data_IF_905521717049
#
_entry.id   IF_905521717049
#
_cell.length_a   1.000
_cell.length_b   1.000
_cell.length_c   1.000
_cell.angle_alpha   90.00
_cell.angle_beta   90.00
_cell.angle_gamma   90.00
#
_symmetry.space_group_name_H-M   'P 1'
#
loop_
_entity.id
_entity.type
_entity.pdbx_description
1 polymer ?
#
# COMPACT_ATOMS: atom_id res chain seq x y z
N UNK A 1 -25.80 -1.44 4.75
CA UNK A 1 -24.37 -2.16 3.88
C UNK A 1 -23.77 -2.81 5.00
N UNK A 2 -23.12 -4.15 5.26
CA UNK A 2 -22.72 -4.39 6.02
C UNK A 2 -21.49 -3.94 6.85
N UNK A 3 -21.23 -4.10 7.77
CA UNK A 3 -19.68 -3.84 8.05
C UNK A 3 -18.44 -4.27 7.92
N UNK A 4 -18.81 -5.66 7.34
CA UNK A 4 -17.93 -6.49 7.08
C UNK A 4 -17.10 -6.10 5.59
N UNK A 5 -18.54 -5.60 4.55
CA UNK A 5 -17.92 -5.06 3.06
C UNK A 5 -17.35 -3.69 3.83
N UNK A 6 -18.20 -2.42 4.61
CA UNK A 6 -17.03 -1.91 4.33
C UNK A 6 -15.62 -1.72 5.34
N UNK A 7 -15.37 -2.56 5.97
CA UNK A 7 -14.14 -2.30 6.22
C UNK A 7 -13.21 -3.28 5.11
N UNK A 8 -14.07 -4.16 4.58
CA UNK A 8 -13.10 -4.49 3.22
C UNK A 8 -12.92 -3.54 2.36
N UNK A 9 -13.65 -2.50 2.22
CA UNK A 9 -12.98 -1.19 1.08
C UNK A 9 -12.21 -0.68 1.97
N UNK A 10 -11.97 -0.60 3.57
CA UNK A 10 -11.60 0.55 4.02
C UNK A 10 -9.56 -0.15 3.92
N UNK A 11 -9.75 -1.46 4.11
CA UNK A 11 -8.63 -2.75 3.79
C UNK A 11 -8.11 -2.08 2.18
N UNK A 12 -8.86 -2.33 1.90
CA UNK A 12 -8.32 -1.92 0.18
C UNK A 12 -7.89 -0.92 -0.33
N UNK A 13 -8.95 -0.04 0.42
CA UNK A 13 -7.95 1.53 -0.21
C UNK A 13 -6.92 2.13 0.55
N UNK A 14 -6.80 1.64 1.88
CA UNK A 14 -5.71 1.67 2.93
C UNK A 14 -4.38 1.02 1.91
N UNK A 15 -4.59 -0.50 1.80
CA UNK A 15 -3.39 -0.90 1.14
C UNK A 15 -2.27 -1.36 2.12
N UNK A 16 -2.56 -1.15 3.40
CA UNK A 16 -1.10 -1.75 3.81
C UNK A 16 -1.83 -1.97 5.53
N UNK A 17 -1.09 -2.33 6.37
CA UNK A 17 -1.68 -3.34 7.64
C UNK A 17 -2.41 -1.94 8.27
N UNK A 18 -3.79 -2.32 9.14
CA UNK A 18 -4.27 -1.11 9.65
C UNK A 18 -4.44 -1.58 11.31
N UNK A 19 -4.50 -0.77 12.27
CA UNK A 19 -4.72 -1.49 13.58
C UNK A 19 -6.19 -1.11 13.58
N UNK A 20 -6.71 -2.35 14.62
CA UNK A 20 -8.43 -2.74 14.85
C UNK A 20 -8.69 -0.68 15.10
N UNK A 21 -8.33 -0.13 16.04
CA UNK A 21 -8.73 1.15 16.42
C UNK A 21 -8.80 1.71 15.38
N UNK A 22 -7.83 1.65 14.52
CA UNK A 22 -8.09 2.94 13.18
C UNK A 22 -9.14 2.42 12.35
N UNK A 23 -9.41 0.78 12.05
CA UNK A 23 -10.28 0.51 11.22
C UNK A 23 -11.64 0.93 11.89
N UNK A 24 -12.03 0.81 13.43
CA UNK A 24 -13.24 1.01 14.18
C UNK A 24 -13.35 2.46 14.13
N UNK A 25 -12.24 3.24 14.12
CA UNK A 25 -13.07 4.49 13.30
C UNK A 25 -13.26 4.80 12.24
N UNK A 26 -12.50 4.48 11.41
CA UNK A 26 -12.76 4.66 9.67
C UNK A 26 -14.34 4.18 9.77
N UNK A 27 -14.57 2.89 10.29
CA UNK A 27 -15.72 2.13 9.90
C UNK A 27 -16.99 2.50 10.71
N UNK A 28 -17.06 3.51 11.99
CA UNK A 28 -17.79 4.16 13.07
C UNK A 28 -18.41 3.22 13.57
N UNK A 29 -17.57 2.08 13.86
CA UNK A 29 -18.15 0.98 14.73
C UNK A 29 -17.00 1.04 16.34
N UNK A 30 -17.90 0.18 16.87
CA UNK A 30 -16.73 -0.06 18.24
C UNK A 30 -15.81 -1.00 17.61
N UNK A 31 -14.59 -0.93 18.83
CA UNK A 31 -13.83 -1.90 18.29
C UNK A 31 -13.77 -3.12 18.18
N UNK A 32 -15.00 -4.15 19.11
CA UNK A 32 -15.64 -5.44 19.62
C UNK A 32 -16.23 -6.02 17.95
N UNK A 33 -17.29 -4.57 17.56
CA UNK A 33 -17.63 -5.33 16.54
C UNK A 33 -17.07 -4.93 15.25
N UNK A 34 -15.53 -3.88 14.82
CA UNK A 34 -14.78 -4.23 14.41
C UNK A 34 -14.20 -5.59 13.82
N UNK A 35 -13.96 -6.08 15.20
CA UNK A 35 -12.90 -7.12 15.71
C UNK A 35 -13.43 -8.46 14.96
N UNK A 36 -15.14 -8.58 15.06
CA UNK A 36 -15.86 -9.29 14.91
C UNK A 36 -15.50 -9.59 13.42
N UNK A 37 -16.00 -8.44 12.47
CA UNK A 37 -16.60 -8.29 11.19
C UNK A 37 -15.02 -8.54 10.79
N UNK A 38 -13.75 -8.63 10.94
CA UNK A 38 -12.51 -8.95 10.40
C UNK A 38 -12.00 -10.17 10.60
N UNK A 39 -12.97 -11.12 11.72
CA UNK A 39 -12.80 -11.93 12.08
C UNK A 39 -13.74 -13.22 10.63
N UNK A 40 -14.80 -12.75 10.75
CA UNK A 40 -15.37 -12.80 9.35
C UNK A 40 -15.09 -13.08 8.64
N UNK A 41 -14.56 -11.49 7.87
CA UNK A 41 -13.65 -11.48 6.94
C UNK A 41 -12.47 -12.28 6.49
N UNK A 42 -11.39 -12.64 7.20
CA UNK A 42 -10.79 -14.01 7.40
C UNK A 42 -11.24 -14.77 7.14
N UNK A 43 -12.16 -15.51 7.51
CA UNK A 43 -12.57 -16.72 7.90
C UNK A 43 -13.22 -16.95 5.64
N UNK A 44 -14.27 -15.25 5.52
CA UNK A 44 -14.95 -15.88 4.16
C UNK A 44 -13.88 -16.12 3.21
N UNK A 45 -12.79 -15.17 3.35
CA UNK A 45 -11.32 -14.82 2.63
C UNK A 45 -10.57 -16.31 2.49
N UNK A 46 -10.16 -17.48 3.59
CA UNK A 46 -10.06 -18.36 3.63
C UNK A 46 -11.07 -19.56 3.02
N UNK A 47 -11.99 -19.30 2.73
CA UNK A 47 -12.91 -20.35 2.25
C UNK A 47 -12.95 -19.94 0.80
N UNK A 48 -12.65 -19.12 0.20
CA UNK A 48 -12.82 -18.47 -1.01
C UNK A 48 -11.95 -19.09 -1.96
N UNK A 49 -12.00 -19.52 -3.09
CA UNK A 49 -11.24 -19.37 -4.31
C UNK A 49 -10.90 -18.19 -4.81
N UNK A 50 -10.01 -17.28 -4.21
CA UNK A 50 -9.67 -15.85 -4.42
C UNK A 50 -8.39 -15.59 -4.11
N UNK A 51 -7.59 -14.61 -5.16
CA UNK A 51 -6.24 -14.44 -5.22
C UNK A 51 -5.58 -13.51 -3.46
N UNK A 52 -6.90 -13.17 -3.39
CA UNK A 52 -6.54 -12.05 -1.99
C UNK A 52 -6.62 -13.36 -0.63
N UNK A 53 -6.56 -12.36 0.29
CA UNK A 53 -6.50 -13.20 1.83
C UNK A 53 -6.63 -11.53 2.97
N UNK A 54 -6.90 -11.91 4.04
CA UNK A 54 -7.27 -10.70 5.27
C UNK A 54 -6.39 -11.54 5.98
N UNK A 55 -5.52 -10.81 6.78
CA UNK A 55 -4.19 -11.08 7.58
C UNK A 55 -4.34 -10.74 8.69
N UNK A 56 -3.85 -10.93 9.52
CA UNK A 56 -2.84 -10.46 10.86
C UNK A 56 -1.51 -10.11 10.98
N UNK A 57 -0.92 -9.18 10.77
CA UNK A 57 0.51 -9.25 11.02
C UNK A 57 0.66 -8.33 12.37
N UNK A 58 2.12 -8.24 12.72
CA UNK A 58 2.76 -7.30 13.55
C UNK A 58 1.94 -5.89 13.80
N UNK A 59 1.92 -5.53 12.49
CA UNK A 59 1.41 -4.17 12.28
C UNK A 59 0.44 -4.06 12.08
N UNK A 60 -0.91 -5.03 12.33
CA UNK A 60 -2.15 -4.71 11.99
C UNK A 60 -2.39 -6.10 11.04
N UNK A 61 -3.72 -5.63 10.62
CA UNK A 61 -4.52 -6.51 9.53
C UNK A 61 -4.64 -5.88 8.36
N UNK A 62 -4.61 -6.74 7.32
CA UNK A 62 -4.19 -5.78 6.01
C UNK A 62 -4.82 -7.17 5.09
N UNK A 63 -5.65 -6.45 3.93
CA UNK A 63 -5.83 -7.33 2.84
C UNK A 63 -4.61 -7.61 1.84
N UNK A 64 -4.32 -8.57 1.10
CA UNK A 64 -3.24 -8.93 0.51
C UNK A 64 -3.41 -9.73 -0.54
N UNK A 65 -2.50 -9.75 -1.30
CA UNK A 65 -2.11 -11.22 -2.42
C UNK A 65 -1.89 -12.38 -1.38
N UNK A 66 -2.25 -13.16 -1.90
CA UNK A 66 -1.71 -14.87 -1.16
C UNK A 66 -0.20 -15.16 -1.48
N UNK A 67 0.17 -15.50 -0.53
CA UNK A 67 1.70 -15.23 -1.15
C UNK A 67 1.73 -16.89 -1.73
N UNK A 68 1.15 -17.41 -2.05
CA UNK A 68 1.02 -18.88 -3.29
C UNK A 68 1.41 -17.66 -4.85
N UNK A 69 0.95 -16.66 -4.89
CA UNK A 69 1.00 -15.98 -6.17
C UNK A 69 2.35 -14.98 -5.84
N UNK A 70 3.19 -15.22 -5.37
CA UNK A 70 4.80 -14.17 -5.09
C UNK A 70 5.46 -14.68 -6.10
N UNK A 71 5.39 -15.57 -6.85
CA UNK A 71 6.59 -15.93 -7.58
C UNK A 71 5.97 -15.23 -9.28
N UNK A 72 4.22 -15.30 -8.98
CA UNK A 72 3.69 -14.39 -10.39
C UNK A 72 4.00 -12.95 -10.63
N UNK A 73 3.70 -12.46 -8.93
CA UNK A 73 4.18 -11.06 -8.53
C UNK A 73 5.92 -11.02 -9.47
N UNK A 74 6.52 -11.29 -8.94
CA UNK A 74 7.96 -11.50 -9.41
C UNK A 74 8.01 -11.36 -10.68
N UNK A 75 7.11 -12.65 -11.59
CA UNK A 75 7.65 -12.11 -12.83
C UNK A 75 6.70 -11.00 -13.54
N UNK A 76 5.76 -10.37 -13.04
CA UNK A 76 4.88 -9.68 -14.02
C UNK A 76 5.15 -7.85 -13.31
N UNK A 77 6.09 -8.52 -12.51
CA UNK A 77 7.12 -6.43 -12.02
C UNK A 77 8.15 -7.21 -11.93
N UNK A 78 8.77 -6.06 -12.58
CA UNK A 78 10.17 -6.04 -12.98
C UNK A 78 11.20 -6.24 -11.80
N UNK A 79 11.83 -7.29 -11.80
CA UNK A 79 12.34 -7.46 -10.65
C UNK A 79 13.55 -6.82 -9.85
N UNK A 80 14.25 -5.94 -11.12
CA UNK A 80 14.93 -4.63 -10.88
C UNK A 80 14.66 -3.33 -11.14
N UNK A 81 14.34 -2.99 -10.32
CA UNK A 81 14.51 -1.33 -10.73
C UNK A 81 15.84 -0.32 -10.37
N UNK A 82 16.42 0.14 -11.24
CA UNK A 82 17.19 0.96 -11.42
C UNK A 82 17.90 1.20 -10.10
N UNK A 83 18.86 1.58 -9.06
CA UNK A 83 19.20 2.48 -7.98
C UNK A 83 18.67 3.57 -8.02
N UNK A 84 18.36 4.25 -9.19
CA UNK A 84 18.09 5.74 -8.96
C UNK A 84 16.59 5.35 -9.07
N UNK A 85 15.99 4.48 -9.33
CA UNK A 85 14.46 4.71 -9.31
C UNK A 85 14.21 3.86 -7.89
N UNK A 86 14.76 3.09 -7.50
CA UNK A 86 14.68 2.55 -5.88
C UNK A 86 14.43 4.01 -4.97
N UNK A 87 15.96 4.80 -5.13
CA UNK A 87 16.09 5.89 -4.30
C UNK A 87 14.62 6.75 -4.22
N UNK A 88 14.52 6.97 -4.99
CA UNK A 88 12.98 8.30 -5.88
C UNK A 88 11.84 7.25 -5.24
N UNK A 89 11.51 6.12 -5.54
CA UNK A 89 11.07 5.35 -4.53
C UNK A 89 10.82 5.32 -3.54
N UNK A 90 12.22 5.18 -2.24
CA UNK A 90 12.21 5.45 -0.94
C UNK A 90 11.74 6.70 -0.43
N UNK A 91 12.47 7.89 -0.96
CA UNK A 91 12.31 8.84 -0.72
C UNK A 91 10.55 9.23 -0.84
N UNK A 92 9.79 8.96 -1.97
CA UNK A 92 8.56 8.93 -1.73
C UNK A 92 8.05 8.28 -0.60
N UNK A 93 8.12 7.03 -0.20
CA UNK A 93 7.52 6.55 0.55
C UNK A 93 7.64 6.77 1.59
N UNK A 94 8.83 7.45 2.41
CA UNK A 94 9.46 8.34 3.49
C UNK A 94 8.35 9.57 3.68
N UNK A 95 8.13 10.44 2.52
CA UNK A 95 7.38 11.43 2.89
C UNK A 95 6.52 11.23 2.27
N UNK A 96 5.37 10.38 1.95
CA UNK A 96 4.19 9.85 1.66
C UNK A 96 3.11 10.70 2.20
N UNK A 97 2.15 11.56 1.22
CA UNK A 97 2.86 11.71 0.18
C UNK A 97 3.63 13.20 0.09
N UNK A 98 3.80 13.59 -0.95
CA UNK A 98 5.34 14.34 -1.72
C UNK A 98 4.86 15.14 -2.35
N UNK A 99 5.01 16.24 -2.57
CA UNK A 99 4.80 17.30 -4.01
C UNK A 99 5.92 17.27 -4.89
N UNK A 100 5.47 16.72 -6.15
CA UNK A 100 6.40 15.89 -6.65
C UNK A 100 7.56 17.52 -7.11
N UNK A 101 7.40 18.78 -6.56
CA UNK A 101 8.53 19.82 -6.96
C UNK A 101 9.47 19.68 -5.78
N UNK A 102 9.06 19.17 -4.59
CA UNK A 102 9.58 19.13 -3.29
C UNK A 102 10.57 17.83 -3.55
N UNK A 103 9.76 16.81 -4.23
CA UNK A 103 10.74 15.89 -4.55
C UNK A 103 11.59 15.81 -5.41
N UNK A 104 11.51 16.58 -6.90
CA UNK A 104 12.48 17.22 -8.02
C UNK A 104 14.01 18.02 -7.12
N UNK A 105 13.19 18.79 -6.11
CA UNK A 105 14.31 19.54 -5.73
C UNK A 105 15.59 18.06 -4.44
N UNK A 106 14.78 17.40 -4.07
CA UNK A 106 15.94 16.07 -3.08
C UNK A 106 16.72 15.32 -4.21
N UNK A 107 15.76 15.50 -5.04
CA UNK A 107 16.51 14.37 -6.46
C UNK A 107 17.18 14.84 -7.65
N UNK A 108 16.72 15.74 -7.92
CA UNK A 108 17.51 15.98 -9.09
C UNK A 108 16.36 16.33 -10.57
N UNK A 109 16.48 16.95 -11.45
CA UNK A 109 15.84 16.44 -12.75
C UNK A 109 15.32 15.11 -13.33
N UNK A 110 16.46 14.29 -13.26
CA UNK A 110 16.08 12.76 -13.29
C UNK A 110 14.79 11.93 -12.79
N UNK A 111 14.84 12.62 -11.52
CA UNK A 111 13.77 12.19 -10.90
C UNK A 111 12.34 12.31 -11.70
N UNK A 112 12.08 13.20 -12.66
CA UNK A 112 10.87 13.11 -13.30
C UNK A 112 10.42 11.72 -14.12
N UNK A 113 11.64 11.30 -15.12
CA UNK A 113 11.30 10.01 -15.43
C UNK A 113 11.06 9.04 -14.48
N UNK A 114 12.38 9.01 -13.59
CA UNK A 114 11.98 7.96 -12.42
C UNK A 114 10.61 7.79 -12.24
N UNK A 115 9.79 8.91 -11.55
CA UNK A 115 8.64 9.05 -11.14
C UNK A 115 7.61 8.13 -12.52
N UNK A 116 7.91 8.86 -13.74
CA UNK A 116 7.23 8.14 -14.61
C UNK A 116 6.99 6.77 -14.77
N UNK A 117 8.06 6.18 -14.37
CA UNK A 117 8.47 4.59 -14.68
C UNK A 117 7.59 4.00 -13.33
N UNK A 118 8.00 4.62 -12.45
CA UNK A 118 7.15 4.36 -10.92
C UNK A 118 5.29 4.02 -11.11
N UNK A 119 4.89 5.18 -12.11
CA UNK A 119 3.82 5.45 -12.40
C UNK A 119 3.15 4.16 -13.21
N UNK A 120 4.15 3.99 -13.70
CA UNK A 120 3.62 2.98 -14.88
C UNK A 120 3.81 1.48 -14.54
N UNK A 121 4.77 1.58 -13.39
CA UNK A 121 4.81 0.10 -12.78
C UNK A 121 3.71 -0.33 -11.76
N UNK A 122 3.09 0.75 -11.36
CA UNK A 122 1.79 0.70 -10.63
C UNK A 122 2.16 0.81 -8.67
N UNK A 123 3.06 1.37 -8.84
CA UNK A 123 4.03 1.73 -7.28
C UNK A 123 3.55 2.98 -6.64
N UNK A 124 3.55 3.67 -7.44
CA UNK A 124 3.28 5.76 -7.73
C UNK A 124 1.75 5.76 -7.99
N UNK A 125 1.01 6.82 -7.00
CA UNK A 125 -0.19 7.56 -7.84
C UNK A 125 0.18 8.92 -7.89
N UNK A 126 0.06 9.61 -9.14
CA UNK A 126 0.27 10.92 -9.18
C UNK A 126 -0.81 11.61 -9.34
N UNK A 127 -1.36 12.48 -8.10
CA UNK A 127 -2.66 13.02 -8.56
C UNK A 127 -2.35 14.53 -8.46
N UNK A 128 -3.53 15.19 -9.26
CA UNK A 128 -3.34 17.12 -9.07
C UNK A 128 -3.71 17.61 -8.02
N UNK A 129 -3.11 18.19 -7.50
CA UNK A 129 -3.56 19.03 -6.03
C UNK A 129 -4.21 20.26 -6.59
N UNK A 130 -5.85 20.37 -5.99
CA UNK A 130 -7.04 21.36 -6.40
C UNK A 130 -6.53 22.67 -6.22
N UNK A 131 -5.03 23.09 -5.65
CA UNK A 131 -5.32 24.56 -5.71
C UNK A 131 -3.59 24.58 -6.18
N UNK A 132 -3.16 23.39 -6.62
CA UNK A 132 -1.52 23.20 -6.89
C UNK A 132 -1.17 23.66 -8.07
N UNK A 133 0.15 23.96 -8.73
CA UNK A 133 0.35 24.06 -9.65
C UNK A 133 1.67 22.76 -9.80
N UNK A 134 1.88 22.18 -8.89
CA UNK A 134 2.52 20.46 -8.88
C UNK A 134 1.73 19.45 -8.52
N UNK A 135 1.54 18.00 -8.83
CA UNK A 135 1.22 16.97 -8.88
C UNK A 135 1.87 16.50 -7.27
N UNK A 136 1.43 15.41 -6.91
CA UNK A 136 0.94 14.85 -5.46
C UNK A 136 0.94 13.63 -5.82
N UNK A 137 2.54 13.06 -5.23
CA UNK A 137 2.89 11.85 -5.43
C UNK A 137 2.82 10.70 -3.78
N UNK A 138 2.32 9.50 -4.58
CA UNK A 138 1.91 8.76 -3.06
C UNK A 138 2.10 7.78 -3.66
N UNK A 139 2.35 6.97 -2.66
CA UNK A 139 2.33 5.29 -2.51
C UNK A 139 1.25 4.20 -2.73
N UNK A 140 1.15 3.26 -3.88
CA UNK A 140 0.04 2.72 -3.73
C UNK A 140 0.04 1.01 -3.22
N UNK A 141 -1.13 0.45 -3.18
CA UNK A 141 -1.15 -0.88 -2.03
C UNK A 141 -0.07 -1.90 -2.85
N UNK A 142 0.07 -2.07 -3.67
CA UNK A 142 0.93 -2.56 -4.62
C UNK A 142 2.24 -2.18 -4.24
N UNK A 143 2.48 -1.18 -4.03
CA UNK A 143 3.85 -0.81 -3.19
C UNK A 143 4.14 -1.99 -2.26
N UNK A 144 2.66 -1.20 -0.97
CA UNK A 144 2.80 -2.10 0.16
C UNK A 144 3.10 -3.62 0.19
N UNK A 145 2.54 -3.99 -0.48
CA UNK A 145 2.35 -5.77 -0.74
C UNK A 145 3.78 -6.04 -1.41
N UNK A 146 4.34 -5.34 -2.58
CA UNK A 146 5.84 -5.82 -2.88
C UNK A 146 6.59 -5.70 -1.76
N UNK A 147 6.50 -4.64 -0.61
CA UNK A 147 8.08 -3.87 -0.29
C UNK A 147 7.68 -4.44 1.14
N UNK A 148 6.81 -4.93 1.62
CA UNK A 148 6.27 -5.10 3.34
C UNK A 148 7.81 -5.88 4.07
N UNK A 149 7.68 -7.26 3.29
CA UNK A 149 8.66 -7.81 4.10
C UNK A 149 10.18 -6.83 4.15
N UNK A 150 10.87 -6.69 2.95
CA UNK A 150 11.94 -6.07 2.96
C UNK A 150 11.81 -4.87 4.11
N UNK A 151 10.88 -3.77 3.52
CA UNK A 151 10.95 -2.97 4.85
C UNK A 151 10.78 -3.45 6.62
N UNK A 152 10.19 -4.81 6.95
CA UNK A 152 10.42 -5.06 8.22
C UNK A 152 11.40 -5.75 8.20
N UNK A 153 12.42 -6.37 7.36
CA UNK A 153 14.17 -6.44 7.50
C UNK A 153 14.46 -4.91 7.70
N UNK A 154 14.60 -4.56 7.37
CA UNK A 154 15.33 -2.96 7.44
C UNK A 154 14.85 -2.50 9.16
N UNK A 155 13.75 -2.79 9.41
CA UNK A 155 13.67 -2.20 10.75
C UNK A 155 13.75 -2.94 11.63
N UNK A 156 14.64 -3.69 12.06
CA UNK A 156 14.81 -4.89 12.65
C UNK A 156 16.84 -4.14 12.51
N UNK A 157 17.28 -3.90 11.65
CA UNK A 157 18.54 -3.33 11.98
C UNK A 157 19.00 -2.26 12.58
#
# INVERSE_FOLDING_TARGET
MKLTTKIEAILYLKGQPLTLVDIAQWADSSVEEAQEAIMELISDYAYRDSALEVVETGSGYSLQLRSVFDDLMDHLIPAELGKGTLRTLAAIALKNPIVQTDLIELRGSTAYQQVQELVELGFIRKRRQENGRSYLLEVTSKFHQYFEIEQLSESRE
#
